data_IF_095992931977
#
_entry.id   IF_095992931977
#
_cell.length_a   1.000
_cell.length_b   1.000
_cell.length_c   1.000
_cell.angle_alpha   90.00
_cell.angle_beta   90.00
_cell.angle_gamma   90.00
#
_symmetry.space_group_name_H-M   'P 1'
#
loop_
_entity.id
_entity.type
_entity.pdbx_description
1 polymer ?
#
# COMPACT_ATOMS: atom_id res chain seq x y z
N UNK A 1 -17.22 35.30 10.58
CA UNK A 1 -16.28 35.41 9.70
C UNK A 1 -15.72 33.71 9.89
N UNK A 2 -16.10 33.39 8.99
CA UNK A 2 -16.23 31.87 8.66
C UNK A 2 -14.74 31.53 7.54
N UNK A 3 -13.90 31.55 8.25
CA UNK A 3 -12.61 31.18 7.66
C UNK A 3 -12.81 29.96 6.67
N UNK A 4 -13.06 29.97 5.67
CA UNK A 4 -12.96 28.77 4.34
C UNK A 4 -11.98 27.87 4.96
N UNK A 5 -12.35 26.51 5.68
CA UNK A 5 -11.10 25.97 6.32
C UNK A 5 -10.90 24.88 5.01
N UNK A 6 -9.87 25.42 4.24
CA UNK A 6 -9.49 24.81 2.84
C UNK A 6 -8.62 23.26 3.80
N UNK A 7 -9.46 22.39 3.28
CA UNK A 7 -9.08 20.76 4.21
C UNK A 7 -7.48 20.58 3.16
N UNK A 8 -6.89 20.24 4.44
CA UNK A 8 -5.69 20.16 4.20
C UNK A 8 -5.28 18.24 3.99
N UNK A 9 -4.64 18.10 2.71
CA UNK A 9 -4.19 16.67 2.29
C UNK A 9 -3.12 16.02 2.71
N UNK A 10 -3.33 14.49 3.21
CA UNK A 10 -1.78 14.05 3.95
C UNK A 10 -0.86 14.14 2.63
N UNK A 11 -1.05 14.17 1.46
CA UNK A 11 0.32 14.53 1.21
C UNK A 11 0.69 15.73 1.06
N UNK A 12 -0.10 16.95 1.18
CA UNK A 12 0.52 18.28 1.74
C UNK A 12 1.34 17.80 2.70
N UNK A 13 0.96 17.59 3.73
CA UNK A 13 1.97 17.22 5.23
C UNK A 13 3.39 16.37 4.61
N UNK A 14 3.18 15.32 4.03
CA UNK A 14 4.13 15.01 3.39
C UNK A 14 5.41 15.65 2.73
N UNK A 15 5.04 16.04 1.84
CA UNK A 15 5.87 17.28 1.06
C UNK A 15 6.21 18.61 1.61
N UNK A 16 5.63 18.92 2.22
CA UNK A 16 5.91 20.51 3.02
C UNK A 16 7.35 20.49 3.55
N UNK A 17 7.80 21.80 3.47
CA UNK A 17 9.20 22.09 3.56
C UNK A 17 9.10 22.65 5.38
N UNK A 18 10.16 22.90 5.91
CA UNK A 18 9.75 23.96 7.07
C UNK A 18 8.97 25.06 7.38
N UNK A 19 8.86 25.69 6.64
CA UNK A 19 8.55 27.03 6.63
C UNK A 19 6.99 26.77 6.38
N UNK A 20 6.32 25.44 5.44
CA UNK A 20 5.30 25.13 5.00
C UNK A 20 4.76 24.54 6.42
N UNK A 21 5.05 23.71 6.66
CA UNK A 21 4.83 23.40 7.89
C UNK A 21 4.11 23.98 9.26
N UNK A 22 5.48 25.28 9.32
CA UNK A 22 5.53 26.17 10.48
C UNK A 22 4.17 27.22 9.79
N UNK A 23 4.07 27.34 8.93
CA UNK A 23 2.90 28.22 8.69
C UNK A 23 1.28 27.57 8.33
N UNK A 24 1.79 26.39 8.50
CA UNK A 24 0.37 25.47 8.53
C UNK A 24 -0.32 25.19 9.99
N UNK A 25 0.74 25.56 10.77
CA UNK A 25 0.33 25.38 12.05
C UNK A 25 0.17 26.21 12.98
N UNK A 26 0.64 27.61 12.29
CA UNK A 26 0.55 28.78 13.45
C UNK A 26 -0.96 29.34 12.77
N UNK A 27 -1.43 29.17 11.53
CA UNK A 27 -2.86 29.07 11.38
C UNK A 27 -3.82 29.04 12.20
N UNK A 28 -3.33 27.70 12.57
CA UNK A 28 -4.55 27.40 14.01
C UNK A 28 -5.00 28.15 15.32
N UNK A 29 -6.03 28.32 15.24
CA UNK A 29 -6.54 28.86 16.72
C UNK A 29 -5.78 28.24 17.37
N UNK A 30 -5.52 28.70 19.10
CA UNK A 30 -5.23 27.98 20.33
C UNK A 30 -6.57 27.58 20.60
N UNK A 31 -6.75 26.41 21.25
CA UNK A 31 -8.06 25.97 21.85
C UNK A 31 -8.18 26.94 22.90
N UNK A 32 -9.39 26.36 23.15
CA UNK A 32 -10.22 27.42 23.72
C UNK A 32 -10.28 26.86 25.80
N UNK A 33 -9.17 26.23 25.62
CA UNK A 33 -9.20 25.79 27.27
C UNK A 33 -8.09 24.75 27.48
N UNK A 34 -7.98 23.74 28.40
CA UNK A 34 -6.60 23.06 28.32
C UNK A 34 -6.95 22.12 27.79
N UNK A 35 -5.89 21.12 27.03
CA UNK A 35 -5.77 20.33 26.46
C UNK A 35 -5.50 18.92 27.24
N UNK A 36 -6.57 17.81 26.96
CA UNK A 36 -5.74 16.62 28.40
C UNK A 36 -4.41 15.93 27.48
N UNK A 37 -3.67 16.31 27.83
CA UNK A 37 -2.58 15.75 26.47
C UNK A 37 -1.83 15.88 25.23
N UNK A 38 -0.94 14.70 24.48
CA UNK A 38 -1.03 15.16 22.94
C UNK A 38 -1.55 14.52 22.56
N UNK A 39 -2.65 13.23 22.72
CA UNK A 39 -3.49 12.69 21.96
C UNK A 39 -5.08 13.77 21.36
N UNK A 40 -5.24 14.56 22.30
CA UNK A 40 -5.68 15.41 22.32
C UNK A 40 -5.63 16.78 21.69
N UNK A 41 -4.57 17.08 21.84
CA UNK A 41 -3.83 18.01 20.93
C UNK A 41 -3.23 17.54 19.67
N UNK A 42 -3.36 16.69 19.19
CA UNK A 42 -3.07 15.65 18.31
C UNK A 42 -4.56 15.96 17.14
N UNK A 43 -5.66 15.58 17.95
CA UNK A 43 -7.17 15.69 17.64
C UNK A 43 -7.53 16.63 17.10
N UNK A 44 -7.26 18.02 18.07
CA UNK A 44 -7.58 19.39 17.82
C UNK A 44 -7.06 19.71 16.69
N UNK A 45 -6.03 19.37 16.16
CA UNK A 45 -4.96 20.11 14.96
C UNK A 45 -5.70 19.51 14.03
N UNK A 46 -5.90 18.53 14.13
CA UNK A 46 -6.28 17.67 12.95
C UNK A 46 -7.45 18.02 12.30
N UNK A 47 -8.39 18.47 13.34
CA UNK A 47 -9.68 18.35 13.04
C UNK A 47 -9.75 20.03 12.57
N UNK A 48 -8.73 21.03 12.64
CA UNK A 48 -8.80 22.27 12.16
C UNK A 48 -8.46 21.90 10.71
N UNK A 49 -7.37 20.98 10.57
CA UNK A 49 -7.07 21.21 9.14
C UNK A 49 -7.55 19.82 8.01
N UNK A 50 -8.98 19.91 8.52
CA UNK A 50 -9.70 18.63 8.19
C UNK A 50 -9.27 17.44 7.60
N UNK A 51 -8.41 16.74 9.02
CA UNK A 51 -7.56 15.83 8.57
C UNK A 51 -8.35 14.90 9.92
N UNK A 52 -8.20 13.28 9.95
CA UNK A 52 -8.29 12.62 10.69
C UNK A 52 -6.93 13.22 11.79
N UNK A 53 -6.99 12.28 13.33
CA UNK A 53 -5.80 12.38 13.99
C UNK A 53 -4.47 11.20 13.13
N UNK A 54 -4.89 10.26 12.42
CA UNK A 54 -4.03 9.17 11.61
C UNK A 54 -3.49 9.84 10.83
N UNK A 55 -4.07 10.55 9.96
CA UNK A 55 -3.64 11.12 8.93
C UNK A 55 -2.68 12.54 9.14
N UNK A 56 -3.02 13.17 10.01
CA UNK A 56 -2.03 14.09 10.74
C UNK A 56 -0.29 13.60 11.35
N UNK A 57 -0.54 12.40 11.94
CA UNK A 57 0.12 11.72 12.42
C UNK A 57 1.05 11.41 11.23
N UNK A 58 0.37 10.39 10.31
CA UNK A 58 1.46 9.97 9.31
C UNK A 58 2.15 10.89 8.38
N UNK A 59 1.06 12.07 8.25
CA UNK A 59 1.83 12.72 7.41
C UNK A 59 3.00 13.61 8.23
N UNK A 60 3.04 13.94 9.25
CA UNK A 60 4.05 14.45 10.01
C UNK A 60 5.26 13.26 10.35
N UNK A 61 4.49 11.98 10.70
CA UNK A 61 5.57 11.22 10.88
C UNK A 61 6.53 10.84 9.41
N UNK A 62 6.07 10.81 8.36
CA UNK A 62 6.47 10.24 7.28
C UNK A 62 7.60 11.26 6.77
N UNK A 63 6.97 12.75 6.76
CA UNK A 63 7.95 13.86 6.17
C UNK A 63 8.89 13.92 7.16
N UNK A 64 9.93 13.95 6.18
CA UNK A 64 11.88 13.60 6.39
C UNK A 64 12.23 15.19 6.92
N UNK A 65 11.79 15.87 7.30
CA UNK A 65 12.03 17.28 7.98
C UNK A 65 12.02 17.74 9.29
N UNK A 66 10.65 16.74 9.47
CA UNK A 66 9.98 17.13 10.85
C UNK A 66 10.82 16.92 12.25
N UNK A 67 12.28 15.65 12.44
CA UNK A 67 13.28 15.81 13.26
C UNK A 67 14.17 17.17 13.22
N UNK A 68 13.94 17.93 12.81
CA UNK A 68 14.87 19.04 12.56
C UNK A 68 14.21 20.01 13.06
N UNK A 69 12.59 19.93 13.74
CA UNK A 69 11.67 21.32 13.61
C UNK A 69 10.98 20.54 15.27
N UNK A 70 11.47 20.75 15.89
CA UNK A 70 11.30 20.69 17.36
C UNK A 70 10.23 21.46 17.87
N UNK A 71 10.03 22.71 17.27
CA UNK A 71 9.02 23.69 17.68
C UNK A 71 7.63 23.34 16.95
N UNK A 72 8.29 22.41 15.76
CA UNK A 72 6.80 21.93 14.77
C UNK A 72 5.70 21.01 16.26
N UNK A 73 6.85 19.78 17.10
CA UNK A 73 6.75 18.91 17.81
C UNK A 73 5.61 19.32 18.83
N UNK A 74 6.55 20.36 19.15
CA UNK A 74 6.14 21.27 20.39
C UNK A 74 4.88 22.02 20.40
N UNK A 75 4.02 22.29 19.20
CA UNK A 75 2.84 22.54 18.72
C UNK A 75 1.99 21.91 18.52
N UNK A 76 2.34 20.51 18.11
CA UNK A 76 1.50 19.00 18.24
C UNK A 76 1.10 19.29 19.74
N UNK A 77 2.21 19.25 20.53
CA UNK A 77 1.79 18.94 22.00
C UNK A 77 2.62 18.06 21.97
N UNK A 78 3.69 17.25 21.65
CA UNK A 78 4.88 16.04 21.11
C UNK A 78 5.79 16.23 21.41
N UNK A 79 6.05 15.80 23.24
CA UNK A 79 7.35 15.80 23.62
C UNK A 79 8.69 15.04 23.28
N UNK A 80 8.29 14.33 22.10
CA UNK A 80 9.33 13.45 21.25
C UNK A 80 9.16 12.70 20.34
N UNK A 81 10.03 13.34 19.38
CA UNK A 81 9.62 12.90 18.27
C UNK A 81 8.98 10.85 18.12
N UNK A 82 9.89 10.13 18.60
CA UNK A 82 10.21 8.52 19.09
C UNK A 82 8.35 8.47 19.39
N UNK A 83 7.67 9.38 20.36
CA UNK A 83 6.01 8.97 20.60
C UNK A 83 5.07 9.52 18.96
N UNK A 84 6.19 10.52 18.20
CA UNK A 84 4.80 10.77 16.94
C UNK A 84 5.12 9.50 16.37
N UNK A 85 6.36 8.85 16.05
CA UNK A 85 6.45 7.38 14.70
C UNK A 85 6.00 6.57 16.27
N UNK A 86 5.89 6.27 16.98
CA UNK A 86 4.88 5.28 17.46
C UNK A 86 3.44 5.02 17.17
N UNK A 87 2.72 6.26 17.13
CA UNK A 87 1.46 6.65 16.67
C UNK A 87 1.27 6.66 15.14
N UNK A 88 2.09 7.14 14.29
CA UNK A 88 2.67 6.57 12.90
C UNK A 88 2.56 5.23 12.86
N UNK A 89 3.54 4.35 13.34
CA UNK A 89 3.33 2.92 13.06
C UNK A 89 1.64 2.50 13.36
N UNK A 90 1.28 2.56 14.50
CA UNK A 90 -0.15 1.83 14.78
C UNK A 90 -0.96 2.39 14.05
N UNK A 91 -0.91 3.65 13.81
CA UNK A 91 -2.21 4.26 12.63
C UNK A 91 -2.22 3.21 11.42
N UNK A 92 -0.07 3.29 10.86
CA UNK A 92 0.14 2.96 9.35
C UNK A 92 -0.41 0.94 9.55
N UNK A 93 0.43 0.31 10.44
CA UNK A 93 -0.05 -1.15 10.67
C UNK A 93 -1.76 -1.79 11.05
N UNK A 94 -2.23 -0.88 12.08
CA UNK A 94 -3.40 -1.40 12.82
C UNK A 94 -4.60 -0.86 11.83
N UNK A 95 -4.78 0.53 11.61
CA UNK A 95 -6.03 0.65 10.83
C UNK A 95 -6.41 -0.07 8.89
N UNK A 96 -7.86 0.02 9.25
CA UNK A 96 -8.27 -0.70 8.18
C UNK A 96 -9.24 0.49 7.27
N UNK A 97 -8.41 1.55 7.18
CA UNK A 97 -8.80 2.62 6.45
C UNK A 97 -9.97 3.23 6.80
N UNK A 98 -10.39 3.53 8.45
CA UNK A 98 -10.78 4.05 9.31
C UNK A 98 -10.21 5.88 9.55
N UNK A 99 -9.29 5.79 9.71
CA UNK A 99 -8.40 6.77 10.44
C UNK A 99 -7.58 6.96 9.47
N UNK A 100 -6.89 6.42 8.35
CA UNK A 100 -6.44 6.64 7.25
C UNK A 100 -6.93 6.52 6.11
N UNK A 101 -7.48 7.54 5.21
CA UNK A 101 -8.45 6.94 3.84
C UNK A 101 -7.25 6.51 2.99
N UNK A 102 -7.71 5.77 2.06
CA UNK A 102 -7.14 5.05 1.21
C UNK A 102 -6.15 6.24 0.22
N UNK A 103 -6.60 7.35 -0.38
CA UNK A 103 -6.08 8.49 -1.03
C UNK A 103 -4.66 8.70 -0.19
N UNK A 104 -4.64 8.89 1.87
CA UNK A 104 -3.75 8.98 2.37
C UNK A 104 -2.73 7.66 2.40
N UNK A 105 -3.26 7.07 2.27
CA UNK A 105 -2.00 5.38 2.56
C UNK A 105 -1.10 5.58 0.82
N UNK A 106 -1.96 5.72 0.02
CA UNK A 106 -1.34 6.18 -1.24
C UNK A 106 -0.28 7.37 -1.82
N UNK A 107 -0.67 8.28 -0.97
CA UNK A 107 -0.06 9.67 -1.04
C UNK A 107 1.61 8.90 -0.14
N UNK A 108 0.67 8.44 1.32
CA UNK A 108 2.41 7.52 1.77
C UNK A 108 3.07 6.69 1.17
N UNK A 109 2.51 5.89 0.47
CA UNK A 109 3.45 4.94 -0.52
C UNK A 109 4.14 5.93 -1.33
N UNK A 110 3.49 6.74 -2.19
CA UNK A 110 4.00 7.86 -3.19
C UNK A 110 5.39 8.46 -3.00
N UNK A 111 4.87 9.12 -1.98
CA UNK A 111 6.18 9.74 -1.21
C UNK A 111 7.26 8.83 -0.80
N UNK A 112 7.29 7.75 -0.02
CA UNK A 112 8.49 6.62 0.08
C UNK A 112 8.92 6.11 -0.55
N UNK A 113 8.20 5.98 -2.16
CA UNK A 113 8.55 5.46 -3.52
C UNK A 113 9.67 6.61 -4.38
N UNK A 114 9.17 8.05 -3.80
CA UNK A 114 10.00 9.10 -3.85
C UNK A 114 11.36 9.20 -2.85
N UNK A 115 11.89 8.61 -1.71
CA UNK A 115 12.62 8.93 -0.67
C UNK A 115 12.86 7.67 -0.22
N UNK A 116 14.17 7.14 -0.71
CA UNK A 116 14.92 6.07 -0.33
C UNK A 116 14.67 5.65 1.85
N UNK A 117 15.35 6.63 2.20
CA UNK A 117 15.03 6.68 3.21
C UNK A 117 13.57 6.45 4.21
N UNK A 118 12.87 7.02 3.42
CA UNK A 118 11.06 6.66 4.05
C UNK A 118 10.80 5.70 3.34
N UNK A 119 11.34 4.74 2.45
CA UNK A 119 10.53 3.44 1.93
C UNK A 119 11.38 2.42 2.94
N UNK A 120 12.89 2.62 3.42
CA UNK A 120 13.52 1.75 4.26
C UNK A 120 12.64 1.82 5.50
N UNK A 121 11.88 2.93 6.26
CA UNK A 121 11.23 2.76 7.32
C UNK A 121 9.49 2.36 6.93
N UNK A 122 9.16 2.41 6.02
CA UNK A 122 8.00 2.22 5.30
C UNK A 122 7.81 0.68 5.37
N UNK A 123 8.99 -0.09 4.76
CA UNK A 123 9.06 -1.65 4.48
C UNK A 123 8.79 -2.36 5.60
N UNK A 124 9.58 -2.30 7.07
CA UNK A 124 8.96 -2.97 8.12
C UNK A 124 7.69 -3.17 8.18
N UNK A 125 6.87 -1.90 8.05
CA UNK A 125 5.67 -1.81 8.64
C UNK A 125 4.75 -2.43 7.22
N UNK A 126 4.67 -2.30 5.98
CA UNK A 126 4.04 -3.24 5.79
C UNK A 126 4.02 -4.90 5.72
N UNK A 127 4.90 -5.04 6.09
CA UNK A 127 5.28 -7.00 6.62
C UNK A 127 4.06 -6.85 7.82
N UNK A 128 3.77 -5.79 8.57
CA UNK A 128 3.07 -5.60 9.76
C UNK A 128 1.47 -5.80 8.67
N UNK A 129 1.08 -4.39 7.84
CA UNK A 129 0.03 -3.94 7.52
C UNK A 129 -0.81 -5.22 6.84
N UNK A 130 -0.33 -5.42 5.42
CA UNK A 130 -0.48 -6.22 4.45
C UNK A 130 -1.32 -7.63 5.58
N UNK A 131 -0.64 -8.25 6.04
CA UNK A 131 -1.32 -9.50 7.01
C UNK A 131 -2.16 -8.94 8.18
N UNK A 132 -2.32 -7.65 8.64
CA UNK A 132 -3.15 -6.93 9.10
C UNK A 132 -4.92 -7.04 8.45
N UNK A 133 -4.27 -6.02 7.46
CA UNK A 133 -5.31 -5.82 6.45
C UNK A 133 -6.12 -7.31 5.99
N UNK A 134 -5.73 -8.63 5.72
CA UNK A 134 -5.66 -9.80 4.99
C UNK A 134 -6.47 -10.21 6.01
N UNK A 135 -6.14 -10.51 7.64
CA UNK A 135 -6.64 -10.59 8.79
C UNK A 135 -7.85 -10.24 8.75
N UNK A 136 -8.24 -9.00 9.05
CA UNK A 136 -9.70 -7.90 9.18
C UNK A 136 -10.75 -8.45 7.72
N UNK A 137 -10.24 -8.59 6.60
CA UNK A 137 -11.08 -9.43 5.74
C UNK A 137 -11.61 -10.38 5.40
N UNK A 138 -10.26 -11.45 5.98
CA UNK A 138 -10.98 -12.44 6.07
C UNK A 138 -11.81 -13.25 7.09
N UNK A 139 -12.01 -11.71 8.19
CA UNK A 139 -12.81 -11.78 9.58
C UNK A 139 -14.42 -11.39 9.28
N UNK A 140 -14.25 -10.31 7.79
CA UNK A 140 -15.51 -9.49 7.90
C UNK A 140 -15.93 -9.23 6.44
N UNK A 141 -15.26 -10.07 5.38
CA UNK A 141 -15.59 -9.95 4.02
C UNK A 141 -16.63 -8.68 3.37
N UNK A 142 -16.26 -7.59 4.08
CA UNK A 142 -16.49 -6.28 3.57
C UNK A 142 -15.57 -5.80 1.83
N UNK A 143 -16.82 -5.63 1.31
CA UNK A 143 -16.69 -5.88 -0.14
C UNK A 143 -15.78 -4.16 -0.25
N UNK A 144 -16.17 -3.28 -0.02
CA UNK A 144 -15.06 -1.67 -0.52
C UNK A 144 -13.90 -1.90 0.54
N UNK A 145 -14.11 -3.08 1.50
CA UNK A 145 -12.22 -3.00 1.93
C UNK A 145 -11.84 -3.89 1.61
N UNK A 146 -12.14 -4.75 0.66
CA UNK A 146 -11.41 -5.63 0.08
C UNK A 146 -10.91 -4.58 -1.31
N UNK A 147 -11.86 -3.98 -2.23
CA UNK A 147 -11.61 -3.20 -3.08
C UNK A 147 -10.10 -2.06 -2.87
N UNK A 148 -10.38 -1.43 -1.52
CA UNK A 148 -9.17 -0.59 -1.34
C UNK A 148 -7.57 -1.58 -0.97
N UNK A 149 -8.33 -2.33 -0.50
CA UNK A 149 -7.04 -3.33 -0.14
C UNK A 149 -6.08 -3.92 -1.65
N UNK A 150 -7.03 -4.39 -2.90
CA UNK A 150 -6.36 -4.15 -4.15
C UNK A 150 -6.06 -3.34 -4.58
N UNK A 151 -6.17 -2.10 -4.50
CA UNK A 151 -6.20 -0.76 -4.86
C UNK A 151 -4.54 -0.38 -4.15
N UNK A 152 -4.37 -0.92 -2.96
CA UNK A 152 -3.16 -0.11 -2.03
C UNK A 152 -2.52 -1.54 -2.74
N UNK A 153 -2.44 -2.70 -2.51
CA UNK A 153 -1.43 -3.86 -3.23
C UNK A 153 -0.77 -3.47 -4.24
N UNK A 154 -1.67 -3.09 -5.45
CA UNK A 154 -1.54 -2.50 -6.93
C UNK A 154 -0.95 -1.30 -7.04
N UNK A 155 -0.99 -0.49 -6.29
CA UNK A 155 0.03 0.68 -5.89
C UNK A 155 1.55 0.02 -5.29
N UNK A 156 1.31 -0.74 -4.73
CA UNK A 156 2.85 -1.09 -3.91
C UNK A 156 4.20 -1.75 -4.88
N UNK A 157 3.21 -2.35 -6.14
CA UNK A 157 3.53 -3.22 -6.87
C UNK A 157 4.01 -1.88 -8.10
N UNK A 158 3.12 -1.26 -8.60
CA UNK A 158 3.61 -0.29 -9.59
C UNK A 158 4.46 0.60 -9.06
N UNK A 159 4.66 1.45 -7.21
CA UNK A 159 5.80 2.05 -6.98
C UNK A 159 7.15 1.53 -7.09
N UNK A 160 6.91 0.34 -7.11
CA UNK A 160 8.54 -0.80 -6.67
C UNK A 160 8.51 -0.79 -5.46
N UNK A 161 7.55 -1.00 -4.78
CA UNK A 161 7.60 -1.12 -2.83
C UNK A 161 7.41 -2.31 -2.50
N UNK A 162 7.33 -2.91 -3.69
CA UNK A 162 7.03 -4.59 -3.39
C UNK A 162 8.37 -5.52 -3.75
N UNK A 163 9.06 -5.73 -3.24
CA UNK A 163 10.65 -6.31 -3.50
C UNK A 163 10.22 -7.69 -3.85
N UNK A 164 11.07 -8.04 -4.94
CA UNK A 164 11.04 -9.65 -5.32
C UNK A 164 10.86 -10.67 -3.77
N UNK A 165 11.86 -10.82 -3.08
CA UNK A 165 11.71 -11.02 -1.96
C UNK A 165 10.23 -11.50 -0.87
N UNK A 166 9.46 -10.50 -1.15
CA UNK A 166 8.51 -10.39 -0.24
C UNK A 166 7.57 -11.29 -1.30
N UNK A 167 7.00 -11.07 -3.01
CA UNK A 167 6.22 -11.66 -3.73
C UNK A 167 6.70 -13.44 -3.62
N UNK A 168 7.97 -13.62 -3.53
CA UNK A 168 8.23 -14.91 -3.39
C UNK A 168 7.84 -15.51 -1.67
N UNK A 169 7.97 -14.66 -0.96
CA UNK A 169 7.26 -14.88 0.49
C UNK A 169 5.41 -15.20 0.27
N UNK A 170 5.25 -14.10 -0.53
CA UNK A 170 3.96 -14.65 -0.62
C UNK A 170 3.40 -15.68 -1.44
N UNK A 171 3.88 -15.54 -2.55
CA UNK A 171 3.85 -16.75 -3.48
C UNK A 171 4.08 -18.49 -2.78
N UNK A 172 4.91 -18.52 -1.72
CA UNK A 172 5.38 -19.60 -1.28
C UNK A 172 4.33 -19.99 -0.36
N UNK A 173 3.54 -19.22 0.01
CA UNK A 173 2.07 -19.49 0.97
C UNK A 173 1.40 -20.24 -0.01
N UNK A 174 0.85 -21.64 0.02
CA UNK A 174 0.04 -22.06 -0.64
C UNK A 174 -1.72 -22.08 0.24
N UNK A 175 -2.07 -21.23 -1.29
CA UNK A 175 -3.20 -20.96 -1.91
C UNK A 175 -3.90 -19.70 -1.16
N UNK A 176 -3.15 -18.80 -0.71
CA UNK A 176 -3.49 -17.46 0.14
C UNK A 176 -4.77 -17.03 -0.87
N UNK A 177 -6.40 -16.90 -0.47
CA UNK A 177 -6.95 -16.59 -1.37
C UNK A 177 -6.57 -15.10 -1.89
N UNK A 178 -6.18 -14.41 -1.00
CA UNK A 178 -5.71 -13.12 -0.96
C UNK A 178 -5.12 -13.02 -2.19
N UNK A 179 -3.94 -13.95 -2.93
CA UNK A 179 -3.24 -13.49 -4.20
C UNK A 179 -4.23 -13.75 -5.15
N UNK A 180 -5.22 -14.55 -5.26
CA UNK A 180 -6.05 -14.99 -6.07
C UNK A 180 -7.20 -13.09 -6.32
N UNK A 181 -7.19 -12.85 -4.85
CA UNK A 181 -8.68 -12.02 -5.10
C UNK A 181 -8.08 -10.73 -5.74
N UNK A 182 -6.63 -10.69 -5.71
CA UNK A 182 -5.38 -9.54 -6.36
C UNK A 182 -5.20 -9.42 -7.14
N UNK A 183 -5.38 -10.78 -7.94
CA UNK A 183 -4.53 -10.95 -8.95
C UNK A 183 -2.96 -11.02 -8.90
N UNK A 184 -2.42 -11.40 -8.19
CA UNK A 184 -0.98 -10.85 -7.63
C UNK A 184 0.08 -11.08 -8.56
N UNK A 185 -0.23 -12.42 -9.23
CA UNK A 185 0.68 -12.97 -10.40
C UNK A 185 0.56 -11.72 -11.37
N UNK A 186 0.02 -11.78 -12.17
CA UNK A 186 -0.78 -10.95 -12.75
C UNK A 186 0.15 -9.40 -12.87
N UNK A 187 -0.28 -8.88 -11.43
CA UNK A 187 0.18 -7.71 -10.63
C UNK A 187 2.05 -7.61 -11.12
N UNK A 188 2.71 -8.74 -10.59
CA UNK A 188 4.23 -9.04 -10.35
C UNK A 188 4.62 -9.49 -12.17
N UNK A 189 4.03 -9.80 -13.14
CA UNK A 189 4.37 -10.01 -14.25
C UNK A 189 4.09 -8.14 -15.33
N UNK A 190 2.70 -7.65 -14.79
CA UNK A 190 2.50 -5.84 -15.77
C UNK A 190 3.31 -4.88 -15.11
N UNK A 191 4.12 -5.45 -14.02
CA UNK A 191 4.97 -4.26 -13.03
C UNK A 191 6.36 -5.07 -13.66
N UNK A 192 6.73 -5.81 -14.33
CA UNK A 192 8.11 -6.70 -14.36
C UNK A 192 8.73 -6.97 -13.35
N UNK A 193 8.32 -6.95 -12.53
CA UNK A 193 9.16 -7.84 -11.03
C UNK A 193 9.81 -9.26 -11.40
N UNK A 194 8.72 -9.71 -12.05
CA UNK A 194 9.22 -11.61 -12.73
C UNK A 194 8.89 -11.71 -14.46
N UNK A 195 9.85 -11.70 -14.81
CA UNK A 195 9.49 -12.50 -16.45
C UNK A 195 8.25 -13.16 -16.46
N UNK A 196 7.60 -12.95 -17.40
CA UNK A 196 6.14 -13.80 -17.65
C UNK A 196 6.45 -15.31 -18.16
N UNK A 197 7.95 -15.33 -18.75
CA UNK A 197 8.60 -16.34 -19.15
C UNK A 197 8.70 -17.40 -17.98
N UNK A 198 9.20 -17.07 -16.63
CA UNK A 198 9.41 -17.78 -15.60
C UNK A 198 8.13 -18.02 -14.79
N UNK A 199 7.53 -17.24 -15.00
CA UNK A 199 6.08 -17.42 -13.93
C UNK A 199 5.29 -18.57 -14.82
N UNK A 200 5.63 -19.02 -16.27
CA UNK A 200 4.64 -20.14 -16.79
C UNK A 200 4.63 -20.96 -16.64
N UNK A 201 6.64 -21.23 -15.66
CA UNK A 201 7.24 -22.69 -15.97
C UNK A 201 7.24 -23.23 -14.26
N UNK A 202 6.46 -22.05 -13.39
CA UNK A 202 6.85 -22.43 -11.76
C UNK A 202 5.76 -23.30 -11.71
N UNK A 203 5.69 -24.15 -10.88
CA UNK A 203 4.53 -25.16 -10.01
C UNK A 203 3.88 -24.16 -9.47
N UNK A 204 4.47 -23.49 -8.37
CA UNK A 204 3.38 -22.62 -7.00
C UNK A 204 2.98 -21.44 -7.90
N UNK A 205 2.55 -21.42 -9.29
CA UNK A 205 2.04 -20.68 -9.99
C UNK A 205 0.91 -21.47 -10.67
N UNK A 206 -0.65 -21.50 -10.21
CA UNK A 206 -2.04 -21.92 -10.21
C UNK A 206 -2.08 -22.12 -11.98
N UNK A 207 -2.81 -22.99 -12.34
CA UNK A 207 -3.26 -23.24 -14.39
C UNK A 207 -4.32 -21.54 -14.40
N UNK A 208 -4.83 -21.24 -12.77
CA UNK A 208 -5.91 -20.44 -13.20
C UNK A 208 -5.32 -19.30 -13.27
N UNK A 209 -4.51 -18.98 -12.35
CA UNK A 209 -3.20 -17.84 -12.63
C UNK A 209 -2.67 -17.55 -13.97
N UNK A 210 -2.30 -18.82 -14.40
CA UNK A 210 -1.20 -18.68 -16.19
C UNK A 210 -2.18 -18.29 -17.08
N UNK A 211 -3.83 -18.55 -16.70
CA UNK A 211 -4.69 -18.57 -17.57
C UNK A 211 -5.59 -16.40 -17.49
N UNK A 212 -4.91 -16.15 -16.38
CA UNK A 212 -5.33 -14.85 -16.50
C UNK A 212 -3.85 -14.24 -17.37
N UNK A 213 -2.59 -14.63 -17.50
CA UNK A 213 -1.32 -14.24 -17.99
C UNK A 213 -1.92 -14.06 -19.61
N UNK A 214 -2.29 -15.20 -20.23
CA UNK A 214 -2.94 -15.47 -21.38
C UNK A 214 -3.99 -14.66 -21.75
N UNK A 215 -5.08 -14.05 -21.23
CA UNK A 215 -6.55 -13.63 -21.31
C UNK A 215 -5.37 -12.02 -21.44
N UNK A 216 -4.89 -11.92 -20.79
CA UNK A 216 -3.94 -10.25 -20.50
C UNK A 216 -3.03 -10.27 -21.88
N UNK A 217 -3.13 -11.31 -22.82
CA UNK A 217 -1.73 -11.36 -24.41
C UNK A 217 -0.63 -11.21 -23.46
N UNK A 218 0.01 -11.38 -22.20
CA UNK A 218 1.38 -11.23 -21.60
C UNK A 218 2.25 -12.46 -22.05
N UNK A 219 1.42 -13.51 -22.33
CA UNK A 219 1.95 -14.62 -22.64
C UNK A 219 1.85 -15.27 -24.44
N UNK A 220 2.83 -15.14 -25.79
CA UNK A 220 2.87 -15.15 -26.79
C UNK A 220 2.56 -16.90 -26.82
N UNK A 221 1.75 -17.10 -27.93
CA UNK A 221 1.31 -18.61 -28.56
C UNK A 221 2.53 -19.81 -28.76
N UNK A 222 3.86 -18.87 -29.12
CA UNK A 222 4.99 -20.15 -29.11
C UNK A 222 5.31 -20.35 -27.87
N UNK A 223 5.49 -19.29 -26.58
CA UNK A 223 5.89 -20.14 -25.58
C UNK A 223 5.35 -20.91 -24.78
N UNK A 224 3.47 -20.61 -24.97
CA UNK A 224 2.29 -21.80 -24.23
C UNK A 224 2.60 -22.95 -25.00
N UNK A 225 3.57 -23.28 -26.53
CA UNK A 225 3.30 -24.59 -27.32
C UNK A 225 4.67 -24.73 -26.30
N UNK A 226 5.68 -24.35 -26.38
CA UNK A 226 6.24 -24.92 -25.64
C UNK A 226 6.37 -25.93 -24.24
N UNK A 227 5.82 -24.89 -23.51
CA UNK A 227 5.43 -25.64 -21.82
C UNK A 227 4.27 -26.41 -22.13
N UNK A 228 3.57 -26.45 -23.15
CA UNK A 228 2.42 -27.57 -23.42
C UNK A 228 3.19 -29.11 -23.59
N UNK A 229 4.39 -28.90 -24.44
CA UNK A 229 5.09 -30.31 -25.13
C UNK A 229 6.32 -30.39 -24.02
N UNK A 230 6.16 -29.88 -22.72
CA UNK A 230 7.15 -30.25 -21.77
C UNK A 230 6.71 -31.58 -21.36
N UNK A 231 7.40 -32.23 -20.40
CA UNK A 231 7.46 -33.12 -20.47
C UNK A 231 6.81 -33.74 -18.52
N UNK A 232 7.37 -32.27 -17.91
CA UNK A 232 7.04 -32.01 -16.65
C UNK A 232 5.76 -31.67 -16.40
N UNK A 233 5.00 -31.05 -17.46
CA UNK A 233 3.91 -30.36 -16.93
C UNK A 233 2.29 -31.19 -16.52
N UNK A 234 2.15 -30.60 -15.47
CA UNK A 234 0.92 -31.40 -14.51
C UNK A 234 -0.26 -31.80 -15.86
N UNK A 235 -1.07 -32.29 -15.69
CA UNK A 235 -1.88 -33.04 -16.67
C UNK A 235 -3.41 -31.99 -16.90
N UNK A 236 -3.72 -31.36 -15.70
CA UNK A 236 -4.73 -29.86 -15.19
C UNK A 236 -3.97 -28.73 -16.08
N UNK A 237 -3.07 -28.75 -16.06
CA UNK A 237 -2.28 -27.21 -16.74
C UNK A 237 -2.07 -27.68 -17.87
N UNK A 238 -1.89 -28.88 -18.55
CA UNK A 238 -1.47 -29.12 -20.07
C UNK A 238 -3.32 -28.81 -20.37
N UNK A 239 -3.95 -29.47 -19.94
CA UNK A 239 -5.75 -29.30 -20.47
C UNK A 239 -6.05 -27.70 -20.49
N UNK A 240 -5.43 -26.96 -19.97
CA UNK A 240 -5.52 -25.61 -19.19
C UNK A 240 -5.44 -24.58 -20.65
N UNK A 241 -3.83 -25.05 -20.79
CA UNK A 241 -3.03 -24.09 -21.97
C UNK A 241 -3.69 -24.65 -23.36
N UNK A 242 -3.68 -26.00 -23.56
CA UNK A 242 -4.34 -26.28 -24.90
C UNK A 242 -5.59 -25.93 -25.32
N UNK A 243 -6.52 -25.68 -24.59
CA UNK A 243 -7.49 -25.05 -24.65
C UNK A 243 -7.26 -23.84 -25.13
N UNK A 244 -6.53 -22.65 -23.89
CA UNK A 244 -6.52 -21.10 -24.23
C UNK A 244 -5.61 -21.24 -25.75
N UNK A 245 -4.87 -21.78 -26.00
CA UNK A 245 -4.00 -22.11 -27.77
C UNK A 245 -5.06 -22.16 -28.25
N UNK A 246 -5.77 -23.10 -28.78
CA UNK A 246 -7.22 -22.82 -29.34
C UNK A 246 -7.95 -21.75 -29.72
N UNK A 247 -8.52 -21.14 -28.58
CA UNK A 247 -8.58 -19.91 -28.62
C UNK A 247 -7.95 -18.58 -29.18
N UNK A 248 -6.17 -19.12 -29.32
CA UNK A 248 -5.44 -17.96 -29.74
C UNK A 248 -5.54 -18.02 -31.43
N UNK A 249 -5.47 -18.66 -31.24
CA UNK A 249 -5.71 -19.65 -33.19
C UNK A 249 -6.89 -19.78 -33.85
N UNK A 250 -7.78 -18.92 -33.81
CA UNK A 250 -8.87 -19.19 -34.36
C UNK A 250 -8.41 -19.73 -35.75
N UNK A 251 -9.43 -20.39 -36.09
CA UNK A 251 -9.39 -20.89 -37.66
C UNK A 251 -9.50 -20.11 -39.00
#
# INVERSE_FOLDING_TARGET
MTISSQRVACATLLGANAEGLVNLLCRIPPPTGEMDGPAACIEYVASRLGLTAGELSCGFGFNMLLPELPDVLALLGIGDIQSLYRVRDTCLTEDVYQALSLESVLAIHAHAAAHPIVADVLQPLLERRLPALEARIERTVHAPTIERYRNELRALYRLGLMPLERFEARLSRPHDGFRALVNEVLLAAETRLVPVGVLLYRDDILPREKQQLIRRGLLPAGLLQQRVESADIAPAERELLLRELRLMQPD
#
